data_IF_279100513437
#
_entry.id   IF_279100513437
#
_cell.length_a   1.000
_cell.length_b   1.000
_cell.length_c   1.000
_cell.angle_alpha   90.00
_cell.angle_beta   90.00
_cell.angle_gamma   90.00
#
_symmetry.space_group_name_H-M   'P 1'
#
loop_
_entity.id
_entity.type
_entity.pdbx_description
1 polymer ?
#
# COMPACT_ATOMS: atom_id res chain seq x y z
N UNK A 1 19.46 -2.72 -32.80
CA UNK A 1 20.24 -3.56 -31.51
C UNK A 1 20.26 -2.53 -30.29
N UNK A 2 19.24 -2.90 -29.28
CA UNK A 2 19.46 -2.18 -28.12
C UNK A 2 20.20 -2.85 -27.31
N UNK A 3 20.57 -2.47 -26.22
CA UNK A 3 21.77 -2.72 -25.51
C UNK A 3 21.30 -4.62 -24.57
N UNK A 4 19.66 -4.51 -24.39
CA UNK A 4 19.26 -5.48 -24.05
C UNK A 4 19.33 -6.94 -24.68
N UNK A 5 19.42 -6.20 -26.29
CA UNK A 5 19.16 -7.66 -27.17
C UNK A 5 21.02 -7.86 -27.50
N UNK A 6 21.68 -7.41 -26.25
CA UNK A 6 23.17 -7.47 -26.47
C UNK A 6 23.51 -8.39 -24.88
N UNK A 7 22.57 -8.32 -24.19
CA UNK A 7 22.84 -8.81 -22.81
C UNK A 7 23.80 -8.20 -21.95
N UNK A 8 24.03 -6.89 -22.17
CA UNK A 8 24.78 -5.76 -21.38
C UNK A 8 24.06 -5.12 -20.15
N UNK A 9 22.43 -5.21 -20.26
CA UNK A 9 21.51 -4.49 -19.68
C UNK A 9 20.79 -6.09 -19.56
N UNK A 10 20.18 -6.16 -18.04
CA UNK A 10 19.42 -6.83 -17.91
C UNK A 10 17.88 -6.51 -16.61
N UNK A 11 16.87 -7.20 -16.94
CA UNK A 11 15.64 -6.75 -16.49
C UNK A 11 15.43 -7.98 -15.64
N UNK A 12 15.81 -8.76 -15.41
CA UNK A 12 15.64 -9.72 -14.76
C UNK A 12 15.08 -9.32 -12.85
N UNK A 13 15.66 -8.91 -12.26
CA UNK A 13 15.92 -8.36 -11.25
C UNK A 13 15.85 -6.79 -11.51
N UNK A 14 14.78 -6.42 -10.87
CA UNK A 14 14.67 -4.64 -10.99
C UNK A 14 14.46 -3.81 -9.44
N UNK A 15 15.47 -3.07 -9.36
CA UNK A 15 15.76 -2.07 -8.00
C UNK A 15 15.00 -0.86 -8.43
N UNK A 16 13.99 -0.29 -7.33
CA UNK A 16 13.23 0.60 -7.24
C UNK A 16 13.64 1.65 -5.97
N UNK A 17 14.19 3.04 -6.26
CA UNK A 17 14.58 3.69 -5.32
C UNK A 17 13.95 5.40 -5.48
N UNK A 18 13.84 5.88 -4.77
CA UNK A 18 13.08 7.64 -4.85
C UNK A 18 14.11 8.78 -4.36
N UNK A 19 14.92 9.01 -4.84
CA UNK A 19 15.69 10.31 -4.20
C UNK A 19 15.36 11.75 -4.40
N UNK A 20 14.98 12.42 -3.36
CA UNK A 20 14.80 13.92 -3.42
C UNK A 20 15.74 14.82 -4.06
N UNK A 21 15.57 15.64 -4.62
CA UNK A 21 16.11 16.74 -5.41
C UNK A 21 15.77 18.05 -4.73
N UNK A 22 16.58 18.77 -4.25
CA UNK A 22 15.93 20.12 -3.58
C UNK A 22 15.88 21.10 -5.17
N UNK A 23 14.98 21.76 -5.12
CA UNK A 23 14.44 22.98 -6.37
C UNK A 23 15.14 23.86 -5.78
N UNK A 24 15.47 24.52 -6.86
CA UNK A 24 15.99 25.83 -6.69
C UNK A 24 15.07 27.03 -6.19
N UNK A 25 14.29 26.88 -5.00
CA UNK A 25 12.81 27.37 -4.67
C UNK A 25 12.45 27.44 -3.43
N UNK A 26 12.30 28.84 -2.90
CA UNK A 26 12.07 29.54 -1.66
C UNK A 26 11.31 28.87 -0.51
N UNK A 27 11.61 28.27 0.24
CA UNK A 27 10.61 27.66 0.98
C UNK A 27 9.42 28.74 1.85
N UNK A 28 9.70 30.00 2.19
CA UNK A 28 8.77 30.97 2.24
C UNK A 28 8.23 31.40 1.06
N UNK A 29 8.81 31.56 0.19
CA UNK A 29 7.31 32.39 -1.23
C UNK A 29 6.77 30.95 -2.29
N UNK A 30 5.25 31.01 -1.70
CA UNK A 30 4.18 30.11 -2.26
C UNK A 30 3.16 30.56 -2.20
N UNK A 31 2.43 30.32 -2.92
CA UNK A 31 0.80 30.44 -3.18
C UNK A 31 0.59 29.03 -2.48
N UNK A 32 -0.72 29.18 -1.52
CA UNK A 32 -2.03 27.81 -1.19
C UNK A 32 -2.48 27.82 -2.37
N UNK A 33 -2.52 26.37 -2.95
CA UNK A 33 -3.33 26.28 -4.25
C UNK A 33 -4.32 24.54 -3.98
N UNK A 34 -5.83 25.25 -3.87
CA UNK A 34 -6.57 24.06 -3.36
C UNK A 34 -6.73 22.67 -4.69
N UNK A 35 -6.04 22.38 -4.75
CA UNK A 35 -6.01 20.81 -5.58
C UNK A 35 -6.78 19.93 -5.36
N UNK A 36 -7.97 19.27 -6.40
CA UNK A 36 -7.90 17.79 -6.30
C UNK A 36 -7.22 16.90 -6.31
N UNK A 37 -7.64 16.02 -5.20
CA UNK A 37 -6.64 15.18 -4.81
C UNK A 37 -6.59 13.67 -5.85
N UNK A 38 -6.28 13.34 -6.65
CA UNK A 38 -6.24 12.28 -7.78
C UNK A 38 -6.70 11.42 -7.30
N UNK A 39 -7.64 10.27 -7.66
CA UNK A 39 -8.12 9.38 -7.23
C UNK A 39 -6.90 8.23 -7.88
N UNK A 40 -6.45 7.68 -6.85
CA UNK A 40 -5.49 6.74 -6.91
C UNK A 40 -5.84 5.49 -8.13
N UNK A 41 -5.05 5.12 -9.05
CA UNK A 41 -5.09 4.73 -10.48
C UNK A 41 -5.86 3.19 -9.77
N UNK A 42 -5.77 2.61 -8.81
CA UNK A 42 -5.92 1.21 -8.23
C UNK A 42 -7.26 1.59 -7.21
N UNK A 43 -8.11 2.42 -6.87
CA UNK A 43 -9.40 2.45 -6.49
C UNK A 43 -10.76 2.01 -7.22
N UNK A 44 -10.65 2.11 -8.05
CA UNK A 44 -11.66 1.68 -9.38
C UNK A 44 -11.75 0.16 -8.83
N UNK A 45 -10.66 -0.20 -9.31
CA UNK A 45 -10.22 -2.11 -9.17
C UNK A 45 -10.66 -2.52 -8.10
N UNK A 46 -9.89 -1.87 -6.48
CA UNK A 46 -10.48 -1.95 -5.56
C UNK A 46 -11.74 -1.96 -4.93
N UNK A 47 -12.56 -1.03 -5.23
CA UNK A 47 -14.19 -0.99 -5.53
C UNK A 47 -14.83 -1.66 -5.99
N UNK A 48 -14.39 -2.15 -7.34
CA UNK A 48 -14.87 -3.42 -8.08
C UNK A 48 -14.96 -4.79 -7.00
N UNK A 49 -13.43 -5.15 -6.67
CA UNK A 49 -13.54 -6.50 -5.96
C UNK A 49 -13.92 -6.26 -4.49
N UNK A 50 -14.39 -4.66 -4.17
CA UNK A 50 -14.92 -5.14 -2.75
C UNK A 50 -16.57 -5.70 -2.92
N UNK A 51 -17.20 -4.65 -4.22
CA UNK A 51 -18.39 -5.25 -4.15
C UNK A 51 -18.83 -6.36 -4.68
N UNK A 52 -17.69 -7.17 -5.34
CA UNK A 52 -18.04 -8.51 -5.67
C UNK A 52 -17.56 -9.20 -4.26
N UNK A 53 -16.42 -9.02 -3.70
CA UNK A 53 -16.26 -9.72 -2.02
C UNK A 53 -17.51 -9.59 -1.65
N UNK A 54 -18.57 -8.50 -1.46
CA UNK A 54 -19.70 -8.14 -0.78
C UNK A 54 -21.17 -9.00 -1.02
N UNK A 55 -20.94 -8.65 -2.09
CA UNK A 55 -22.13 -9.80 -2.91
C UNK A 55 -21.79 -11.04 -2.73
N UNK A 56 -20.44 -11.83 -2.91
CA UNK A 56 -20.12 -13.35 -2.46
C UNK A 56 -20.46 -13.75 -0.68
N UNK A 57 -20.68 -12.60 -0.33
CA UNK A 57 -21.31 -12.98 1.53
C UNK A 57 -22.37 -12.40 1.58
N UNK A 58 -23.30 -12.02 0.53
CA UNK A 58 -24.92 -11.65 0.97
C UNK A 58 -25.05 -10.43 0.97
N UNK A 59 -23.90 -9.77 1.24
CA UNK A 59 -23.70 -8.45 1.37
C UNK A 59 -24.42 -7.35 0.12
N UNK A 60 -24.96 -6.09 0.54
CA UNK A 60 -25.37 -5.09 -0.45
C UNK A 60 -23.95 -4.62 -1.03
N UNK A 61 -23.81 -4.29 -2.59
CA UNK A 61 -23.10 -3.31 -2.92
C UNK A 61 -22.95 -2.14 -2.64
N UNK A 62 -21.77 -1.17 -2.12
CA UNK A 62 -21.79 0.12 -1.60
C UNK A 62 -22.27 0.70 -3.10
N UNK A 63 -23.25 2.05 -2.98
CA UNK A 63 -23.48 2.92 -4.12
C UNK A 63 -22.05 3.38 -4.45
N UNK A 64 -21.80 4.06 -5.94
CA UNK A 64 -20.92 4.51 -6.17
C UNK A 64 -20.32 5.56 -5.35
N UNK A 65 -21.77 6.43 -5.61
CA UNK A 65 -21.31 8.22 -4.57
C UNK A 65 -20.66 8.18 -3.16
N UNK A 66 -20.81 6.53 -2.43
CA UNK A 66 -19.66 6.68 -1.59
C UNK A 66 -18.69 6.15 -1.50
N UNK A 67 -17.87 6.30 -3.11
CA UNK A 67 -16.56 6.11 -3.38
C UNK A 67 -15.85 7.48 -3.65
N UNK A 68 -16.67 7.93 -4.88
CA UNK A 68 -16.53 9.61 -5.13
C UNK A 68 -16.81 10.59 -4.49
N UNK A 69 -16.15 10.56 -3.05
CA UNK A 69 -15.90 11.95 -2.45
C UNK A 69 -14.49 12.60 -2.83
N UNK A 70 -14.75 13.55 -3.84
CA UNK A 70 -13.82 14.09 -3.98
C UNK A 70 -13.72 15.55 -3.14
N UNK A 71 -11.98 14.70 -2.24
CA UNK A 71 -11.05 15.09 -1.74
C UNK A 71 -10.21 16.33 -2.16
N UNK A 72 -10.50 17.54 -1.65
CA UNK A 72 -9.04 18.37 -2.00
C UNK A 72 -8.32 18.45 -1.32
N UNK A 73 -7.06 18.75 -1.46
CA UNK A 73 -6.10 19.12 -0.75
C UNK A 73 -5.34 20.62 -0.51
N UNK A 74 -4.56 21.21 0.27
CA UNK A 74 -4.39 22.53 0.38
C UNK A 74 -2.73 22.41 0.01
N UNK A 75 -1.69 22.34 -1.32
CA UNK A 75 -0.72 22.36 -1.45
C UNK A 75 -0.33 23.69 -1.46
N UNK A 76 1.03 23.71 -1.05
CA UNK A 76 2.41 25.01 -1.70
C UNK A 76 2.42 24.96 -2.83
N UNK A 77 2.25 25.50 -3.45
CA UNK A 77 2.62 26.46 -4.94
C UNK A 77 3.94 26.98 -4.74
N UNK A 78 5.30 26.80 -5.43
CA UNK A 78 6.14 27.50 -5.37
C UNK A 78 6.07 28.67 -6.44
N UNK A 79 6.17 29.99 -6.29
CA UNK A 79 5.78 31.54 -6.99
C UNK A 79 7.03 31.55 -7.96
N UNK A 80 8.12 30.57 -7.70
CA UNK A 80 9.37 30.61 -8.79
C UNK A 80 9.60 29.02 -9.37
N UNK A 81 8.91 27.98 -8.96
CA UNK A 81 9.09 27.35 -9.51
C UNK A 81 8.01 25.94 -8.92
N UNK A 82 6.55 26.03 -10.15
CA UNK A 82 5.46 25.91 -9.63
C UNK A 82 5.29 23.96 -10.43
N UNK A 83 6.00 23.52 -10.69
CA UNK A 83 6.74 22.34 -11.19
C UNK A 83 6.98 21.38 -9.82
N UNK A 84 7.74 22.22 -8.74
CA UNK A 84 8.56 21.70 -7.41
C UNK A 84 7.92 21.27 -6.54
N UNK A 85 7.52 20.42 -6.21
CA UNK A 85 6.23 19.56 -4.80
C UNK A 85 7.10 20.02 -3.03
N UNK A 86 5.73 20.73 -2.46
CA UNK A 86 6.75 21.50 -1.17
C UNK A 86 6.68 19.72 -0.81
N UNK A 87 8.21 19.24 0.17
CA UNK A 87 8.37 18.48 0.69
C UNK A 87 8.83 19.09 2.33
N UNK A 88 8.29 17.60 3.08
CA UNK A 88 8.64 18.09 4.42
C UNK A 88 9.01 16.79 5.34
N UNK A 89 10.92 16.62 5.36
CA UNK A 89 11.32 15.28 5.97
C UNK A 89 11.14 15.35 7.50
N UNK A 90 11.50 16.35 8.11
CA UNK A 90 10.76 16.88 9.78
C UNK A 90 10.87 18.19 10.01
N UNK A 91 10.71 18.40 11.01
CA UNK A 91 9.58 19.64 11.48
C UNK A 91 10.91 21.06 10.99
N UNK A 92 12.52 20.81 10.71
CA UNK A 92 13.21 21.48 10.69
C UNK A 92 13.55 21.68 8.93
N UNK A 93 13.58 20.41 8.49
CA UNK A 93 14.16 20.36 7.09
C UNK A 93 12.69 20.22 5.72
N UNK A 94 12.05 21.42 6.00
CA UNK A 94 11.21 21.91 4.75
C UNK A 94 11.72 22.49 3.61
N UNK A 95 11.29 22.19 2.50
CA UNK A 95 12.05 22.21 1.22
C UNK A 95 11.22 22.59 -0.21
N UNK A 96 11.29 23.02 -1.28
CA UNK A 96 10.70 22.28 -2.79
C UNK A 96 11.65 21.42 -2.94
N UNK A 97 11.25 20.47 -3.25
CA UNK A 97 11.57 19.36 -4.29
C UNK A 97 11.17 18.55 -5.43
N UNK A 98 12.05 17.66 -6.30
CA UNK A 98 11.69 17.04 -7.20
C UNK A 98 12.23 15.21 -6.18
N UNK A 99 10.95 14.69 -6.48
CA UNK A 99 11.73 12.69 -6.18
C UNK A 99 11.47 12.53 -7.85
N UNK A 100 12.97 12.01 -7.46
CA UNK A 100 14.06 10.73 -9.01
C UNK A 100 13.28 9.80 -8.55
N UNK A 101 12.67 8.72 -9.45
CA UNK A 101 12.17 7.41 -8.97
C UNK A 101 13.06 6.96 -10.18
N UNK A 102 14.58 6.27 -9.83
CA UNK A 102 14.91 5.27 -10.54
C UNK A 102 14.61 3.73 -10.60
N UNK A 103 14.48 3.22 -11.56
CA UNK A 103 14.38 1.66 -11.59
C UNK A 103 16.19 1.11 -12.35
N UNK A 104 16.78 0.32 -11.68
CA UNK A 104 18.40 -0.03 -11.74
C UNK A 104 17.82 -1.54 -11.94
N UNK A 105 19.11 -2.22 -12.82
CA UNK A 105 19.38 -3.29 -13.08
C UNK A 105 20.42 -3.81 -11.75
N UNK A 106 20.91 -5.00 -11.62
CA UNK A 106 21.69 -5.49 -10.69
C UNK A 106 22.86 -5.11 -10.88
N UNK A 107 23.78 -4.28 -12.04
CA UNK A 107 24.30 -3.92 -11.96
C UNK A 107 24.50 -2.42 -12.06
N UNK A 108 23.59 -1.77 -11.49
CA UNK A 108 23.95 -0.24 -11.48
C UNK A 108 23.24 0.10 -12.55
N UNK A 109 22.64 -0.09 -14.10
CA UNK A 109 22.19 0.37 -15.07
C UNK A 109 20.80 0.88 -14.77
N UNK A 110 20.58 2.45 -14.94
CA UNK A 110 19.23 2.80 -14.44
C UNK A 110 18.61 2.14 -16.20
N UNK A 111 17.33 1.56 -15.75
CA UNK A 111 16.43 0.70 -16.98
C UNK A 111 15.21 1.74 -17.23
N UNK A 112 14.98 2.76 -16.09
CA UNK A 112 13.68 3.74 -16.22
C UNK A 112 14.11 4.54 -15.13
N UNK A 113 13.45 5.96 -15.41
CA UNK A 113 13.48 6.55 -14.47
C UNK A 113 11.93 8.11 -14.67
N UNK A 114 11.44 8.02 -13.39
CA UNK A 114 10.29 9.04 -13.21
C UNK A 114 10.62 10.40 -12.30
N UNK A 115 10.51 11.74 -12.89
CA UNK A 115 10.42 12.52 -12.21
C UNK A 115 9.95 12.95 -11.72
N UNK A 116 8.85 13.27 -10.44
CA UNK A 116 7.77 14.24 -9.93
C UNK A 116 8.19 15.33 -9.57
N UNK A 117 7.01 15.94 -8.69
CA UNK A 117 6.88 17.16 -7.54
C UNK A 117 7.16 16.29 -6.10
N UNK A 118 8.27 16.79 -5.39
CA UNK A 118 8.33 16.20 -3.97
C UNK A 118 7.36 15.78 -3.03
N UNK A 119 6.43 16.58 -3.68
CA UNK A 119 4.91 15.81 -2.68
C UNK A 119 3.47 14.89 -3.17
N UNK A 120 4.31 14.12 -4.00
CA UNK A 120 3.75 12.95 -4.63
C UNK A 120 4.26 11.84 -3.91
N UNK A 121 3.31 10.54 -3.65
CA UNK A 121 3.35 9.45 -2.62
C UNK A 121 4.24 8.70 -3.62
N UNK A 122 5.30 7.94 -2.95
CA UNK A 122 6.30 7.36 -3.97
C UNK A 122 5.12 5.80 -4.54
N UNK A 123 4.09 5.23 -3.94
CA UNK A 123 3.77 4.50 -4.28
C UNK A 123 2.76 4.41 -5.83
N UNK A 124 2.47 5.60 -5.75
CA UNK A 124 1.67 5.76 -7.41
C UNK A 124 2.78 6.18 -8.12
N UNK A 125 4.05 6.08 -8.28
CA UNK A 125 5.09 5.96 -9.53
C UNK A 125 5.37 4.52 -9.90
N UNK A 126 5.76 3.42 -8.73
CA UNK A 126 5.86 2.76 -9.11
C UNK A 126 5.10 1.29 -10.03
N UNK A 127 3.85 1.63 -10.60
CA UNK A 127 3.21 1.31 -11.78
C UNK A 127 3.63 1.86 -13.17
N UNK A 128 3.72 2.75 -13.08
CA UNK A 128 4.07 3.55 -14.45
C UNK A 128 5.91 3.05 -14.52
N UNK A 129 6.48 3.30 -13.47
CA UNK A 129 8.35 2.94 -13.92
C UNK A 129 8.24 1.59 -14.11
N UNK A 130 7.67 0.57 -13.99
CA UNK A 130 8.18 -0.64 -14.13
C UNK A 130 7.30 -1.08 -15.55
N UNK A 131 6.00 -0.42 -16.24
CA UNK A 131 5.28 -0.40 -17.37
C UNK A 131 6.82 0.34 -18.26
N UNK A 132 7.33 1.49 -17.68
CA UNK A 132 8.83 1.58 -19.14
C UNK A 132 9.67 0.53 -18.64
N UNK A 133 9.96 -0.04 -17.78
CA UNK A 133 11.20 -1.24 -18.11
C UNK A 133 10.39 -1.98 -19.02
N UNK A 134 9.29 -2.48 -18.80
CA UNK A 134 8.74 -4.03 -19.59
C UNK A 134 9.15 -3.46 -20.66
N UNK A 135 8.52 -1.87 -21.44
CA UNK A 135 8.49 -1.97 -22.74
C UNK A 135 9.96 -1.90 -23.09
N UNK A 136 10.76 -1.10 -22.57
CA UNK A 136 12.38 -0.88 -22.34
C UNK A 136 13.15 -2.04 -22.95
N UNK A 137 12.99 -2.82 -21.85
CA UNK A 137 14.05 -4.25 -21.68
C UNK A 137 13.56 -5.68 -21.45
N UNK A 138 12.31 -5.37 -21.13
CA UNK A 138 11.42 -6.91 -21.06
C UNK A 138 11.11 -6.89 -19.55
N UNK A 139 9.80 -7.83 -19.28
CA UNK A 139 9.24 -8.10 -17.99
C UNK A 139 10.24 -8.41 -17.26
N UNK A 140 10.42 -8.29 -15.74
CA UNK A 140 11.00 -8.37 -15.06
C UNK A 140 10.73 -9.78 -14.23
N UNK A 141 11.55 -10.71 -13.85
CA UNK A 141 11.23 -11.65 -12.73
C UNK A 141 11.04 -11.11 -11.22
N UNK A 142 11.67 -10.36 -10.84
CA UNK A 142 11.45 -9.81 -9.37
C UNK A 142 11.82 -8.00 -9.61
N UNK A 143 10.97 -7.62 -8.73
CA UNK A 143 11.30 -5.76 -8.21
C UNK A 143 11.01 -5.95 -6.78
N UNK A 144 12.76 -5.82 -6.75
CA UNK A 144 12.82 -4.89 -4.90
C UNK A 144 12.82 -3.51 -4.95
N UNK A 145 11.86 -2.64 -3.75
CA UNK A 145 11.21 -1.49 -3.33
C UNK A 145 11.43 -1.36 -2.17
N UNK A 146 11.71 -0.13 -1.37
CA UNK A 146 11.77 0.24 -0.20
C UNK A 146 10.37 0.29 0.28
N UNK A 147 10.47 0.30 1.75
CA UNK A 147 8.79 0.07 2.52
C UNK A 147 8.10 1.26 2.47
N UNK A 148 8.32 1.79 1.44
CA UNK A 148 7.28 2.93 1.19
C UNK A 148 6.19 2.95 -0.09
N UNK A 149 6.62 1.52 -0.87
CA UNK A 149 6.13 0.91 -1.79
C UNK A 149 5.45 0.02 -1.23
N UNK A 150 5.25 -0.64 -0.16
CA UNK A 150 4.82 -1.45 0.46
C UNK A 150 3.16 -1.29 0.34
N UNK A 151 2.62 -1.09 -0.58
CA UNK A 151 0.83 -1.27 -0.75
C UNK A 151 0.29 -2.32 -1.08
N UNK A 152 -1.13 -3.20 -0.88
CA UNK A 152 -2.19 -3.83 -1.40
C UNK A 152 -1.67 -3.80 -2.64
N UNK A 153 -1.89 -1.99 -2.78
CA UNK A 153 -2.11 -2.58 -4.64
C UNK A 153 -1.25 -2.79 -5.53
N UNK A 154 0.32 -2.27 -4.83
CA UNK A 154 1.40 -2.49 -5.78
C UNK A 154 2.15 -3.92 -5.61
N UNK A 155 1.34 -4.99 -4.68
CA UNK A 155 1.87 -6.15 -4.47
C UNK A 155 0.79 -7.30 -5.27
N UNK A 156 -0.99 -6.36 -5.60
CA UNK A 156 -1.43 -7.18 -6.32
C UNK A 156 -1.06 -7.04 -7.79
N UNK A 157 -1.11 -5.93 -8.23
CA UNK A 157 -0.40 -5.28 -9.38
C UNK A 157 0.77 -6.23 -9.76
N UNK A 158 2.33 -6.37 -9.22
CA UNK A 158 3.31 -7.46 -9.52
C UNK A 158 2.73 -8.84 -9.73
N UNK A 159 1.53 -9.37 -8.61
CA UNK A 159 1.34 -10.76 -8.85
C UNK A 159 0.81 -10.47 -9.98
N UNK A 160 -0.70 -10.02 -10.21
CA UNK A 160 -1.19 -10.38 -11.83
C UNK A 160 -0.25 -10.15 -12.99
N UNK A 161 0.73 -9.55 -13.09
CA UNK A 161 1.89 -9.62 -13.67
C UNK A 161 2.67 -10.52 -13.63
N UNK A 162 2.71 -11.62 -12.67
CA UNK A 162 3.55 -12.63 -12.38
C UNK A 162 4.99 -12.22 -12.01
N UNK A 163 5.55 -11.02 -11.41
CA UNK A 163 6.49 -10.28 -10.97
C UNK A 163 6.78 -10.41 -9.55
N UNK A 164 7.76 -11.45 -8.98
CA UNK A 164 7.77 -11.41 -7.47
C UNK A 164 8.23 -9.69 -6.98
N UNK A 165 7.27 -9.33 -6.18
CA UNK A 165 7.85 -8.75 -5.30
C UNK A 165 9.13 -8.94 -4.09
N UNK A 166 9.92 -7.79 -4.07
CA UNK A 166 10.97 -7.81 -3.39
C UNK A 166 10.41 -7.01 -1.96
N UNK A 167 9.56 -7.33 -1.22
CA UNK A 167 9.54 -5.84 -0.40
C UNK A 167 10.40 -6.45 1.18
N UNK A 168 10.63 -5.38 1.76
CA UNK A 168 10.97 -5.71 3.36
C UNK A 168 9.96 -5.49 4.15
N UNK A 169 10.21 -6.43 4.72
CA UNK A 169 8.66 -7.18 5.86
C UNK A 169 8.73 -5.65 7.18
N UNK A 170 7.71 -6.09 7.91
CA UNK A 170 7.34 -4.59 8.53
C UNK A 170 6.25 -6.02 9.83
N UNK A 171 7.29 -6.08 10.61
CA UNK A 171 6.62 -6.67 11.83
C UNK A 171 4.99 -6.16 12.13
N UNK A 172 3.78 -6.47 12.38
CA UNK A 172 2.63 -6.26 12.74
C UNK A 172 2.85 -5.15 14.19
N UNK A 173 2.41 -4.20 14.25
CA UNK A 173 2.16 -3.49 15.85
C UNK A 173 1.36 -4.14 16.19
N UNK A 174 1.73 -4.36 17.36
CA UNK A 174 0.65 -4.98 18.57
C UNK A 174 1.07 -3.77 19.86
N UNK A 175 0.52 -3.58 20.67
CA UNK A 175 0.34 -3.32 21.92
C UNK A 175 1.26 -4.18 22.97
N UNK A 176 1.65 -3.88 23.53
CA UNK A 176 2.81 -4.29 24.55
C UNK A 176 1.26 -5.52 25.38
N UNK A 177 1.75 -7.12 25.62
CA UNK A 177 0.61 -7.63 26.88
C UNK A 177 -0.39 -8.33 25.53
N UNK A 178 -0.87 -7.60 24.93
CA UNK A 178 -1.91 -8.36 23.73
C UNK A 178 -1.79 -9.31 22.89
N UNK A 179 -2.74 -9.93 22.87
CA UNK A 179 -2.42 -11.07 21.52
C UNK A 179 -1.92 -10.41 20.02
N UNK A 180 -1.19 -10.62 19.11
CA UNK A 180 -0.62 -10.35 18.31
C UNK A 180 -1.52 -11.31 17.05
N UNK A 181 -1.70 -10.47 16.03
CA UNK A 181 -2.08 -11.33 15.08
C UNK A 181 -1.90 -12.60 14.52
N UNK A 182 -1.25 -13.02 14.69
CA UNK A 182 -0.30 -14.19 14.63
C UNK A 182 -0.85 -15.37 15.98
N UNK A 183 -1.73 -15.18 16.82
CA UNK A 183 -2.52 -15.64 17.34
C UNK A 183 -3.60 -16.14 16.69
N UNK A 184 -4.21 -15.30 16.03
CA UNK A 184 -5.31 -15.54 15.60
C UNK A 184 -5.26 -16.50 14.21
N UNK A 185 -5.88 -17.65 14.19
CA UNK A 185 -5.79 -18.70 12.95
C UNK A 185 -6.68 -18.02 11.94
N UNK A 186 -6.66 -18.31 11.00
CA UNK A 186 -7.52 -18.09 9.54
C UNK A 186 -7.82 -19.62 9.02
N UNK A 187 -9.57 -19.76 9.42
CA UNK A 187 -9.45 -20.21 8.25
C UNK A 187 -10.40 -20.34 6.97
N UNK A 188 -9.46 -20.66 5.95
CA UNK A 188 -9.77 -20.62 4.41
C UNK A 188 -11.43 -21.04 4.12
N UNK A 189 -11.64 -22.69 5.04
CA UNK A 189 -12.95 -23.20 4.78
C UNK A 189 -14.10 -22.35 4.91
N UNK A 190 -14.00 -22.54 6.25
CA UNK A 190 -15.18 -21.67 7.00
C UNK A 190 -15.23 -20.00 6.86
N UNK A 191 -14.35 -19.19 6.36
CA UNK A 191 -13.72 -17.95 6.22
C UNK A 191 -13.88 -17.09 7.45
N UNK A 192 -13.27 -17.69 8.15
CA UNK A 192 -13.50 -17.42 10.14
C UNK A 192 -11.64 -17.34 10.33
N UNK A 193 -11.82 -16.69 11.34
CA UNK A 193 -10.89 -16.36 12.38
C UNK A 193 -10.57 -17.36 13.92
N UNK A 194 -10.07 -18.11 14.38
CA UNK A 194 -9.56 -18.89 15.45
C UNK A 194 -9.14 -17.87 16.59
N UNK A 195 -9.65 -17.78 17.37
CA UNK A 195 -9.13 -17.03 18.45
C UNK A 195 -8.26 -18.14 19.30
N UNK A 196 -7.35 -17.58 20.40
CA UNK A 196 -6.07 -18.37 21.06
C UNK A 196 -7.34 -18.89 22.72
N UNK A 197 -8.37 -18.73 22.56
CA UNK A 197 -9.58 -19.43 23.29
C UNK A 197 -10.63 -20.40 22.75
N UNK A 198 -9.88 -20.53 21.39
CA UNK A 198 -10.53 -21.99 20.54
C UNK A 198 -12.03 -21.11 20.04
N UNK A 199 -12.47 -19.82 20.19
CA UNK A 199 -13.84 -19.17 19.93
C UNK A 199 -13.59 -18.42 17.89
N UNK A 200 -14.57 -18.73 17.42
CA UNK A 200 -14.72 -18.38 16.39
C UNK A 200 -15.63 -16.74 16.39
N UNK A 201 -14.09 -16.34 15.28
CA UNK A 201 -14.86 -14.28 14.63
C UNK A 201 -15.31 -15.17 13.26
N UNK A 202 -16.73 -14.92 13.04
CA UNK A 202 -17.20 -14.61 11.93
C UNK A 202 -16.81 -13.60 11.07
N UNK A 203 -17.17 -13.57 9.96
CA UNK A 203 -16.84 -12.42 9.13
C UNK A 203 -18.52 -11.67 9.18
N UNK A 204 -18.46 -10.26 9.26
CA UNK A 204 -19.24 -9.14 9.77
C UNK A 204 -19.36 -8.43 8.20
N UNK A 205 -18.38 -7.85 7.54
CA UNK A 205 -18.76 -7.02 6.32
C UNK A 205 -17.28 -6.16 6.20
N UNK A 206 -17.36 -6.23 4.63
CA UNK A 206 -16.09 -5.53 3.66
C UNK A 206 -16.40 -3.84 4.36
N UNK A 207 -14.80 -3.49 4.22
CA UNK A 207 -15.08 -1.66 4.54
C UNK A 207 -14.91 -1.16 3.20
N UNK A 208 -15.23 0.10 2.95
CA UNK A 208 -14.67 0.96 1.76
C UNK A 208 -13.40 0.76 1.14
N UNK A 209 -12.59 0.37 2.36
CA UNK A 209 -10.60 0.59 2.16
C UNK A 209 -10.69 -0.67 1.95
N UNK A 210 -11.02 -1.97 1.87
CA UNK A 210 -10.61 -3.01 0.90
C UNK A 210 -10.62 -4.04 2.39
N UNK A 211 -10.97 -3.94 3.66
CA UNK A 211 -10.74 -5.10 4.52
C UNK A 211 -12.22 -5.28 5.16
N UNK A 212 -11.90 -6.76 5.13
CA UNK A 212 -12.88 -7.74 5.84
C UNK A 212 -12.27 -7.59 7.39
N UNK A 213 -13.98 -7.13 7.92
CA UNK A 213 -14.00 -7.13 9.46
C UNK A 213 -14.14 -8.67 9.97
N UNK A 214 -14.05 -8.97 10.63
CA UNK A 214 -14.19 -10.65 11.50
C UNK A 214 -14.53 -10.23 12.99
N UNK A 215 -15.54 -10.33 13.50
CA UNK A 215 -16.17 -9.83 15.06
C UNK A 215 -16.31 -11.12 15.74
N UNK A 216 -16.25 -10.99 17.07
CA UNK A 216 -16.23 -12.08 17.78
C UNK A 216 -17.25 -12.03 18.47
N UNK A 217 -17.81 -13.11 19.11
CA UNK A 217 -19.11 -12.81 19.89
C UNK A 217 -19.27 -11.95 20.93
N UNK A 218 -19.62 -11.25 21.45
CA UNK A 218 -19.62 -10.30 22.47
C UNK A 218 -20.37 -11.18 24.10
N UNK A 219 -21.01 -12.08 23.92
CA UNK A 219 -21.76 -12.55 24.77
C UNK A 219 -20.66 -13.33 25.75
N UNK A 220 -19.71 -14.24 24.99
CA UNK A 220 -18.87 -15.29 24.94
C UNK A 220 -17.72 -14.79 25.68
N UNK A 221 -16.90 -13.27 24.71
CA UNK A 221 -16.02 -12.72 25.16
C UNK A 221 -16.11 -11.34 26.68
N UNK A 222 -17.39 -11.33 26.86
CA UNK A 222 -17.33 -10.49 28.15
C UNK A 222 -16.91 -11.71 29.77
N UNK A 223 -16.90 -13.09 29.55
CA UNK A 223 -16.81 -13.79 30.65
C UNK A 223 -15.24 -14.53 30.45
N UNK A 224 -14.76 -14.02 28.80
CA UNK A 224 -13.74 -14.79 28.57
C UNK A 224 -12.26 -14.08 29.72
N UNK A 225 -11.48 -15.01 30.14
CA UNK A 225 -10.68 -15.20 30.86
C UNK A 225 -8.89 -13.92 30.64
N UNK A 226 -9.35 -13.78 29.33
CA UNK A 226 -7.78 -13.33 27.91
C UNK A 226 -8.62 -11.85 27.87
N UNK A 227 -9.97 -11.64 28.63
CA UNK A 227 -10.31 -10.51 27.84
C UNK A 227 -9.57 -9.18 27.75
N UNK A 228 -8.67 -9.25 28.92
CA UNK A 228 -7.41 -7.84 29.33
C UNK A 228 -6.36 -8.30 28.11
N UNK A 229 -6.15 -9.40 27.51
CA UNK A 229 -5.28 -9.37 26.79
C UNK A 229 -5.74 -9.59 25.29
N UNK A 230 -6.68 -9.53 25.22
CA UNK A 230 -7.05 -9.40 23.75
C UNK A 230 -8.05 -8.14 23.48
N UNK A 231 -8.94 -7.89 23.65
CA UNK A 231 -9.77 -6.13 23.52
C UNK A 231 -9.92 -5.20 24.92
N UNK A 232 -9.44 -3.77 24.65
CA UNK A 232 -10.40 -2.77 25.67
C UNK A 232 -11.53 -2.27 24.76
N UNK A 233 -11.75 -3.14 24.17
CA UNK A 233 -13.51 -2.35 23.71
C UNK A 233 -14.02 -2.20 24.84
N UNK A 234 -15.31 -1.19 24.72
CA UNK A 234 -16.27 -1.40 26.06
C UNK A 234 -17.21 -2.38 25.71
N UNK A 235 -17.75 -2.76 24.13
CA UNK A 235 -18.37 -3.49 23.98
C UNK A 235 -17.78 -5.29 24.20
N UNK A 236 -16.95 -4.96 24.70
CA UNK A 236 -15.87 -6.28 24.53
C UNK A 236 -15.78 -7.58 23.83
N UNK A 237 -16.00 -6.76 22.56
CA UNK A 237 -15.72 -7.17 20.83
C UNK A 237 -14.13 -7.14 20.36
N UNK A 238 -13.82 -8.42 20.23
CA UNK A 238 -12.33 -8.38 19.43
C UNK A 238 -12.91 -8.21 17.92
N UNK A 239 -12.27 -7.14 16.80
CA UNK A 239 -12.30 -7.47 15.52
C UNK A 239 -10.82 -7.46 14.89
N UNK A 240 -10.53 -8.35 14.38
CA UNK A 240 -9.91 -8.81 13.28
C UNK A 240 -10.50 -8.29 11.88
N UNK A 241 -9.02 -7.30 11.33
CA UNK A 241 -9.04 -7.15 9.74
C UNK A 241 -8.50 -7.62 8.77
N UNK A 242 -8.63 -8.17 7.80
CA UNK A 242 -7.51 -8.71 6.80
C UNK A 242 -8.28 -8.13 5.22
N UNK A 243 -7.19 -7.82 4.83
CA UNK A 243 -7.74 -6.93 3.65
C UNK A 243 -8.02 -7.87 2.25
N UNK A 244 -8.71 -7.59 1.13
CA UNK A 244 -9.23 -8.63 0.17
C UNK A 244 -7.71 -8.61 -0.45
N UNK A 245 -6.85 -8.16 -0.55
CA UNK A 245 -5.47 -8.73 -1.42
C UNK A 245 -4.61 -8.82 -0.25
N UNK A 246 -5.06 -9.27 0.89
CA UNK A 246 -3.82 -9.91 2.00
C UNK A 246 -3.09 -11.41 1.69
N UNK A 247 -4.03 -12.31 0.63
CA UNK A 247 -3.06 -13.42 0.05
C UNK A 247 -1.85 -13.11 -0.63
N UNK A 248 -2.18 -12.33 -1.54
CA UNK A 248 -1.12 -11.81 -2.08
C UNK A 248 0.35 -10.97 -1.03
N UNK A 249 -0.06 -10.50 -0.41
CA UNK A 249 0.93 -9.62 0.57
C UNK A 249 1.33 -10.57 1.16
N UNK A 250 1.03 -11.83 2.09
CA UNK A 250 2.11 -12.98 2.71
C UNK A 250 2.83 -13.60 2.00
N UNK A 251 2.84 -13.70 0.50
CA UNK A 251 3.57 -14.84 -0.28
C UNK A 251 5.14 -14.07 0.03
N UNK A 252 5.53 -12.89 0.12
CA UNK A 252 6.13 -11.96 -0.23
C UNK A 252 7.49 -11.21 1.25
N UNK A 253 7.67 -12.10 1.90
CA UNK A 253 7.80 -11.59 3.15
C UNK A 253 9.59 -12.42 2.78
N UNK A 254 10.85 -11.83 2.06
CA UNK A 254 11.93 -12.13 2.50
C UNK A 254 12.14 -11.98 4.44
N UNK A 255 12.58 -12.35 5.04
CA UNK A 255 12.35 -12.56 6.04
C UNK A 255 14.17 -12.88 5.69
N UNK A 256 14.61 -11.24 5.90
CA UNK A 256 16.21 -11.11 6.18
C UNK A 256 16.79 -11.32 7.26
#
# INVERSE_FOLDING_TARGET
>A
MTAANKKLISAEHVFVDSTHVKASANKRKFEKKIVRKETRAYQGRLQEEINQDRENHGKKPFPPDKFDKEETKEIKESTTDSESGYYVKDERTKQFAYSFHAAADRNGFVLGTIVTPGNTHDSQILEPLVEQVIEKVGKPEAVAADAAYKTPAITSYLFNKEIIPALPYTRPRTKEGFFRKQDYVYDEHFDCYLCPSGETLKYSTTNKEGYREYKSPKQICTTCSFLSRCTESKDCQKVVTRHIWKKQIICVIIKM
#
